data_IF_347669304686
#
_entry.id   IF_347669304686
#
_cell.length_a   1.000
_cell.length_b   1.000
_cell.length_c   1.000
_cell.angle_alpha   90.00
_cell.angle_beta   90.00
_cell.angle_gamma   90.00
#
_symmetry.space_group_name_H-M   'P 1'
#
loop_
_entity.id
_entity.type
_entity.pdbx_description
1 polymer ?
#
# COMPACT_ATOMS: atom_id res chain seq x y z
N UNK A 1 23.39 -1.26 34.19
CA UNK A 1 23.07 -2.26 33.13
C UNK A 1 22.42 -1.45 32.42
N UNK A 2 22.67 -1.34 30.87
CA UNK A 2 21.92 -0.99 29.78
C UNK A 2 20.58 -1.29 29.85
N UNK A 3 19.75 -0.05 29.54
CA UNK A 3 18.58 -0.29 29.71
C UNK A 3 18.36 -0.96 28.39
N UNK A 4 17.11 -1.82 28.58
CA UNK A 4 16.38 -2.52 27.40
C UNK A 4 15.74 -1.75 26.89
N UNK A 5 16.02 -1.17 25.03
CA UNK A 5 15.15 -0.66 24.56
C UNK A 5 14.02 -1.64 24.00
N UNK A 6 12.76 -1.19 24.13
CA UNK A 6 11.98 -2.26 22.74
C UNK A 6 11.41 -1.30 22.04
N UNK A 7 11.53 -1.63 20.29
CA UNK A 7 11.30 -0.99 19.56
C UNK A 7 10.09 -1.75 19.09
N UNK A 8 8.96 -0.99 18.82
CA UNK A 8 7.51 -1.43 18.03
C UNK A 8 7.85 -1.01 16.29
N UNK A 9 7.26 -1.30 15.16
CA UNK A 9 7.12 -1.27 14.04
C UNK A 9 5.54 -1.62 13.58
N UNK A 10 4.95 -1.08 12.77
CA UNK A 10 3.35 -1.33 12.53
C UNK A 10 3.79 -1.18 11.00
N UNK A 11 3.26 -1.80 10.24
CA UNK A 11 2.62 -2.11 8.79
C UNK A 11 1.19 -1.67 8.57
N UNK A 12 1.15 -1.33 7.41
CA UNK A 12 -0.33 -0.93 6.88
C UNK A 12 -0.71 -1.57 5.30
N UNK A 13 -0.85 -2.67 4.67
CA UNK A 13 -1.23 -3.32 3.43
C UNK A 13 -2.20 -2.35 2.77
N UNK A 14 -2.74 -1.28 2.32
CA UNK A 14 -2.98 -0.41 1.16
C UNK A 14 -4.04 -1.38 -0.16
N UNK A 15 -4.38 -3.22 0.30
CA UNK A 15 -4.78 -3.43 -1.24
C UNK A 15 -6.16 -3.39 -1.86
N UNK A 16 -7.04 -2.20 -1.31
CA UNK A 16 -7.74 -1.58 -1.40
C UNK A 16 -8.29 -2.97 -2.91
N UNK A 17 -9.00 -2.49 -4.21
CA UNK A 17 -9.33 -3.33 -5.11
C UNK A 17 -8.32 -4.28 -5.38
N UNK A 18 -7.09 -3.83 -5.80
CA UNK A 18 -6.26 -4.25 -6.21
C UNK A 18 -5.57 -5.72 -5.27
N UNK A 19 -6.30 -5.91 -4.42
CA UNK A 19 -6.43 -7.46 -3.85
C UNK A 19 -7.23 -8.52 -4.30
N UNK A 20 -8.14 -7.81 -5.01
CA UNK A 20 -9.20 -8.77 -5.48
C UNK A 20 -9.00 -8.95 -6.61
N UNK A 21 -8.41 -8.00 -7.18
CA UNK A 21 -7.96 -8.33 -8.81
C UNK A 21 -7.00 -9.30 -9.02
N UNK A 22 -5.83 -9.80 -8.21
CA UNK A 22 -4.98 -10.48 -8.12
C UNK A 22 -5.16 -11.73 -7.32
N UNK A 23 -4.30 -11.87 -6.42
CA UNK A 23 -4.34 -13.03 -5.22
C UNK A 23 -5.88 -13.74 -4.82
N UNK A 24 -6.85 -12.56 -4.23
CA UNK A 24 -7.35 -12.79 -4.06
C UNK A 24 -8.88 -13.25 -4.57
N UNK A 25 -8.68 -12.40 -5.62
CA UNK A 25 -10.04 -13.16 -6.85
C UNK A 25 -11.12 -12.18 -6.48
N UNK A 26 -12.23 -12.18 -7.40
CA UNK A 26 -13.29 -11.27 -6.86
C UNK A 26 -13.44 -10.11 -7.92
N UNK A 27 -12.67 -10.05 -8.53
CA UNK A 27 -13.06 -9.02 -9.52
C UNK A 27 -14.76 -9.01 -10.83
N UNK A 28 -15.35 -10.27 -10.18
CA UNK A 28 -16.42 -10.09 -10.56
C UNK A 28 -17.84 -9.92 -9.35
N UNK A 29 -17.29 -9.64 -8.57
CA UNK A 29 -17.88 -9.76 -7.12
C UNK A 29 -18.09 -8.09 -6.47
N UNK A 30 -19.27 -7.26 -7.10
CA UNK A 30 -19.81 -6.62 -6.94
C UNK A 30 -19.45 -5.92 -4.95
N UNK A 31 -19.55 -6.99 -4.37
CA UNK A 31 -19.23 -7.27 -2.74
C UNK A 31 -17.82 -6.83 -2.25
N UNK A 32 -17.44 -7.65 -3.32
CA UNK A 32 -15.22 -7.45 -2.67
C UNK A 32 -14.78 -6.28 -3.31
N UNK A 33 -15.33 -5.64 -4.48
CA UNK A 33 -14.73 -4.78 -5.04
C UNK A 33 -15.18 -3.25 -4.00
N UNK A 34 -16.54 -3.01 -3.45
CA UNK A 34 -17.15 -2.16 -2.81
C UNK A 34 -16.56 -2.42 -1.44
N UNK A 35 -15.52 -3.14 -0.67
CA UNK A 35 -14.79 -3.38 0.05
C UNK A 35 -13.77 -2.77 -0.15
N UNK A 36 -13.35 -2.87 -0.95
CA UNK A 36 -11.80 -2.77 -1.80
C UNK A 36 -11.65 -0.91 -2.01
N UNK A 37 -13.27 -0.62 -2.36
CA UNK A 37 -13.80 0.94 -2.27
C UNK A 37 -13.47 1.28 -0.94
N UNK A 38 -14.35 0.94 -0.15
CA UNK A 38 -14.32 1.26 1.60
C UNK A 38 -13.16 1.64 1.68
N UNK A 39 -11.93 0.37 1.63
CA UNK A 39 -10.33 1.06 2.31
C UNK A 39 -10.27 2.16 1.97
N UNK A 40 -10.07 2.38 0.37
CA UNK A 40 -9.44 3.07 -0.24
C UNK A 40 -9.90 4.75 0.19
N UNK A 41 -11.18 4.73 -0.08
CA UNK A 41 -11.77 5.93 0.29
C UNK A 41 -11.93 6.24 1.49
N UNK A 42 -12.39 5.66 2.66
CA UNK A 42 -12.93 5.57 3.88
C UNK A 42 -12.09 5.15 5.02
N UNK A 43 -11.02 3.93 5.00
CA UNK A 43 -10.29 3.22 5.07
C UNK A 43 -8.94 3.99 6.00
N UNK A 44 -8.97 4.39 4.67
CA UNK A 44 -7.32 5.30 4.46
C UNK A 44 -7.56 6.63 5.59
N UNK A 45 -8.68 7.66 5.60
CA UNK A 45 -8.84 8.54 6.17
C UNK A 45 -8.77 8.41 7.50
N UNK A 46 -9.79 7.53 8.03
CA UNK A 46 -9.74 7.07 8.85
C UNK A 46 -8.86 6.51 10.28
N UNK A 47 -7.86 5.55 9.33
CA UNK A 47 -6.77 5.41 9.98
C UNK A 47 -5.80 6.37 10.08
N UNK A 48 -5.39 6.99 8.94
CA UNK A 48 -4.75 8.41 9.21
C UNK A 48 -4.82 9.19 10.73
N UNK A 49 -6.21 9.65 10.73
CA UNK A 49 -6.74 10.30 11.69
C UNK A 49 -6.11 9.21 13.27
N UNK A 50 -6.38 8.17 13.10
CA UNK A 50 -6.18 6.96 14.76
C UNK A 50 -4.41 7.59 14.56
N UNK A 51 -3.84 7.53 13.63
CA UNK A 51 -2.38 7.58 13.62
C UNK A 51 -1.47 8.81 13.90
N UNK A 52 -2.42 9.93 13.91
CA UNK A 52 -2.26 10.94 14.41
C UNK A 52 -2.60 11.35 15.54
N UNK A 53 -3.40 11.11 15.96
CA UNK A 53 -4.21 10.97 17.35
C UNK A 53 -3.25 10.64 18.36
N UNK A 54 -2.27 9.36 17.80
CA UNK A 54 -1.55 8.65 18.55
C UNK A 54 -0.23 8.57 18.61
N UNK A 55 0.16 10.19 17.62
CA UNK A 55 1.74 10.10 17.06
C UNK A 55 2.55 8.81 16.43
N UNK A 56 1.64 7.53 15.49
CA UNK A 56 2.27 6.85 14.95
C UNK A 56 2.85 7.47 13.77
N UNK A 57 4.17 6.86 13.45
CA UNK A 57 4.71 6.72 12.07
C UNK A 57 4.68 5.44 11.58
N UNK A 58 3.98 5.12 10.68
CA UNK A 58 4.71 3.56 9.65
C UNK A 58 4.49 3.50 8.58
N UNK A 59 4.89 2.79 7.82
CA UNK A 59 4.60 2.20 6.73
C UNK A 59 3.90 1.79 5.97
N UNK A 60 3.25 2.10 4.95
CA UNK A 60 2.02 2.02 4.45
C UNK A 60 2.77 1.09 2.80
N UNK A 61 2.21 -0.25 2.59
CA UNK A 61 2.44 -1.20 1.52
C UNK A 61 1.53 -0.86 0.84
N UNK A 62 1.86 -0.37 -0.66
CA UNK A 62 0.75 0.42 -2.11
C UNK A 62 1.11 -0.22 -3.18
N UNK A 63 -0.08 -1.58 -3.49
CA UNK A 63 -0.15 -1.98 -4.64
C UNK A 63 -0.05 -0.63 -5.72
N UNK A 64 0.31 -0.82 -6.79
CA UNK A 64 0.63 0.10 -8.08
C UNK A 64 -0.84 0.94 -8.38
N UNK A 65 -1.92 -0.27 -8.50
CA UNK A 65 -3.27 0.09 -8.57
C UNK A 65 -3.86 0.57 -8.01
N UNK A 66 -3.42 0.18 -6.50
CA UNK A 66 -4.20 1.07 -5.54
C UNK A 66 -3.79 2.32 -5.81
N UNK A 67 -2.75 2.56 -5.89
CA UNK A 67 -1.59 4.34 -6.00
C UNK A 67 -2.89 5.15 -7.26
N UNK A 68 -2.78 4.23 -8.27
CA UNK A 68 -3.18 4.57 -9.63
C UNK A 68 -4.88 4.72 -9.41
N UNK A 69 -5.54 3.99 -8.51
CA UNK A 69 -7.03 4.05 -8.08
C UNK A 69 -7.37 5.25 -7.19
N UNK A 70 -6.58 5.51 -6.19
CA UNK A 70 -6.97 6.60 -4.65
C UNK A 70 -5.84 7.36 -4.91
N UNK A 71 -5.71 8.07 -5.89
CA UNK A 71 -4.45 8.90 -5.87
C UNK A 71 -4.45 9.99 -4.76
N UNK A 72 -5.59 10.45 -4.72
CA UNK A 72 -5.67 11.33 -3.20
C UNK A 72 -5.32 10.82 -2.42
N UNK A 73 -6.03 9.65 -1.29
CA UNK A 73 -5.86 8.82 -0.53
C UNK A 73 -4.40 8.58 -0.62
N UNK A 74 -3.74 7.97 -1.40
CA UNK A 74 -2.36 8.00 -1.25
C UNK A 74 -1.24 8.62 -1.10
N UNK A 75 -1.68 10.42 -1.94
CA UNK A 75 -1.23 11.52 -1.47
C UNK A 75 -1.36 12.28 -0.67
N UNK A 76 -2.40 12.01 0.32
CA UNK A 76 -2.78 11.97 2.30
C UNK A 76 -1.82 11.03 3.22
N UNK A 77 -1.66 10.30 2.68
CA UNK A 77 -0.61 9.54 3.65
C UNK A 77 0.68 9.65 3.38
N UNK A 78 1.04 10.15 2.22
CA UNK A 78 2.91 10.79 1.82
C UNK A 78 2.86 12.02 2.94
N UNK A 79 1.94 12.96 2.54
CA UNK A 79 1.71 14.06 3.41
C UNK A 79 1.29 14.00 4.42
N UNK A 80 0.99 13.25 5.00
CA UNK A 80 1.15 12.56 6.90
C UNK A 80 2.32 12.60 7.30
N UNK A 81 3.18 12.27 6.28
CA UNK A 81 4.63 11.67 6.81
C UNK A 81 4.99 10.38 7.11
N UNK A 82 4.16 9.38 6.65
CA UNK A 82 4.20 8.06 6.84
C UNK A 82 5.21 7.48 5.94
N UNK A 83 5.39 6.11 5.56
CA UNK A 83 6.58 5.73 4.74
C UNK A 83 5.85 5.07 3.73
N UNK A 84 6.27 5.21 2.22
CA UNK A 84 5.23 4.26 1.08
C UNK A 84 5.89 2.79 0.45
N UNK A 85 5.85 1.63 0.89
CA UNK A 85 6.64 0.83 0.05
C UNK A 85 6.15 0.28 -0.65
N UNK A 86 6.41 -1.10 -1.33
CA UNK A 86 6.34 -1.92 -2.65
C UNK A 86 4.87 -2.70 -2.06
N UNK A 87 4.25 -3.40 -2.85
CA UNK A 87 3.00 -3.84 -2.56
C UNK A 87 2.61 -4.60 -3.92
N UNK A 88 3.41 -5.70 -4.96
CA UNK A 88 3.21 -5.80 -6.15
C UNK A 88 2.09 -4.66 -6.80
N UNK A 89 1.77 -5.01 -8.13
CA UNK A 89 1.19 -3.77 -8.78
C UNK A 89 -0.65 -4.34 -8.44
N UNK A 90 -1.13 -5.40 -8.67
CA UNK A 90 -2.13 -5.62 -8.27
C UNK A 90 -2.76 -6.60 -7.37
N UNK A 91 -1.41 -6.76 -6.16
CA UNK A 91 -1.20 -7.83 -5.17
C UNK A 91 -1.11 -9.20 -6.08
N UNK A 92 -0.11 -9.54 -7.00
CA UNK A 92 -0.17 -10.64 -7.86
C UNK A 92 0.60 -11.83 -7.18
N UNK A 93 0.37 -13.05 -7.25
CA UNK A 93 1.15 -14.06 -6.52
C UNK A 93 2.58 -14.07 -7.68
N UNK A 94 3.64 -14.16 -6.70
CA UNK A 94 5.20 -13.91 -7.64
C UNK A 94 5.57 -15.57 -7.54
N UNK A 95 4.69 -16.47 -7.29
CA UNK A 95 4.84 -17.82 -7.83
C UNK A 95 4.29 -18.06 -9.07
N UNK A 96 3.49 -17.37 -9.82
CA UNK A 96 2.65 -17.46 -10.70
C UNK A 96 3.30 -16.75 -12.04
N UNK A 97 4.53 -16.04 -11.73
CA UNK A 97 5.11 -15.00 -12.77
C UNK A 97 6.52 -15.76 -12.73
N UNK A 98 6.99 -15.07 -14.23
CA UNK A 98 8.32 -15.50 -14.55
C UNK A 98 9.22 -14.07 -13.87
N UNK A 99 10.65 -14.76 -13.85
CA UNK A 99 11.45 -13.40 -13.38
C UNK A 99 11.09 -12.03 -14.01
N UNK A 100 10.95 -12.04 -15.49
CA UNK A 100 11.26 -10.90 -15.94
C UNK A 100 9.95 -10.14 -15.84
N UNK A 101 8.55 -10.90 -15.49
CA UNK A 101 7.28 -10.58 -15.48
C UNK A 101 7.16 -9.73 -13.79
N UNK A 102 7.82 -10.36 -12.68
CA UNK A 102 8.40 -9.81 -11.52
C UNK A 102 8.99 -9.05 -11.56
N UNK A 103 9.96 -8.72 -12.48
CA UNK A 103 11.20 -7.39 -12.37
C UNK A 103 10.54 -6.07 -13.25
N UNK A 104 9.25 -6.39 -14.38
CA UNK A 104 8.74 -5.42 -14.81
C UNK A 104 7.42 -5.27 -13.61
N UNK A 105 6.80 -5.63 -13.08
CA UNK A 105 5.77 -5.39 -12.30
C UNK A 105 6.60 -4.37 -11.03
N UNK A 106 7.91 -4.89 -10.21
CA UNK A 106 8.72 -4.45 -9.43
C UNK A 106 8.80 -2.88 -9.94
N UNK A 107 9.46 -2.60 -10.99
CA UNK A 107 9.84 -1.51 -11.68
C UNK A 107 8.78 -0.65 -11.98
N UNK A 108 7.47 -0.89 -12.55
CA UNK A 108 6.38 -0.28 -12.54
C UNK A 108 6.04 0.84 -11.12
N UNK A 109 5.98 -0.07 -9.98
CA UNK A 109 5.42 0.19 -8.82
C UNK A 109 6.50 1.30 -8.20
N UNK A 110 7.66 1.14 -8.35
CA UNK A 110 9.11 1.77 -7.85
C UNK A 110 8.67 2.75 -8.54
N UNK A 111 8.36 3.25 -10.00
CA UNK A 111 8.51 4.60 -10.63
C UNK A 111 7.36 5.41 -10.29
N UNK A 112 6.15 4.49 -10.09
CA UNK A 112 4.96 5.05 -9.13
C UNK A 112 4.99 5.58 -7.85
N UNK A 113 5.59 5.09 -7.03
CA UNK A 113 6.26 5.31 -5.81
C UNK A 113 6.47 6.54 -6.21
N UNK A 114 7.94 6.13 -6.52
CA UNK A 114 9.04 7.93 -6.79
C UNK A 114 8.35 8.82 -7.41
N UNK A 115 7.14 8.78 -8.02
CA UNK A 115 6.29 9.55 -8.68
C UNK A 115 5.74 10.42 -7.27
N UNK A 116 5.08 9.04 -6.73
CA UNK A 116 3.91 9.84 -5.79
C UNK A 116 4.88 10.89 -4.62
N UNK A 117 5.39 10.26 -4.36
CA UNK A 117 6.91 10.28 -2.56
C UNK A 117 8.20 11.25 -3.03
N UNK A 118 8.20 11.43 -4.69
CA UNK A 118 9.56 11.90 -4.60
C UNK A 118 10.92 11.53 -4.57
N UNK A 119 10.86 9.86 -4.01
CA UNK A 119 11.85 9.39 -3.11
C UNK A 119 11.79 7.81 -3.99
N UNK A 120 12.72 7.28 -4.48
CA UNK A 120 12.51 5.92 -4.44
C UNK A 120 12.84 4.82 -3.41
N UNK A 121 11.31 4.07 -3.15
CA UNK A 121 10.66 2.87 -2.25
C UNK A 121 12.97 2.51 -1.69
N UNK A 122 12.96 2.04 -0.81
CA UNK A 122 13.76 0.91 -0.24
C UNK A 122 13.02 -0.65 -0.07
N UNK A 123 11.79 -0.67 0.05
CA UNK A 123 11.59 -2.18 -0.11
C UNK A 123 9.91 -2.00 -0.49
#
# INVERSE_FOLDING_TARGET
MAEKKITCAFGVDLDAVGGWLGSYGGEDSPDDISRGMFAGEVGTPRLLKLFDKLSISTTWFIPGHSIETFPVESKMIVDAGHEVGLHGYSHENPIAMTPEQEEAVLTKCIDLITTLTGKRPTG
#
